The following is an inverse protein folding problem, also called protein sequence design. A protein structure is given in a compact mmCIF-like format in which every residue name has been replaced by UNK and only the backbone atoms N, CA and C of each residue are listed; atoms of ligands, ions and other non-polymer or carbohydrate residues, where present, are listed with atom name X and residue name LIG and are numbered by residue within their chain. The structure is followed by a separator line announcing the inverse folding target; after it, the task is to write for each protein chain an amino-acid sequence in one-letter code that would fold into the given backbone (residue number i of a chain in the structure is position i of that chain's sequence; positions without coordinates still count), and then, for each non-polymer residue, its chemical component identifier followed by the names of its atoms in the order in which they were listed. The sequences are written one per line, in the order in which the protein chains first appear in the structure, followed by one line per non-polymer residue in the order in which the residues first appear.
data_IF_962433289215
#
_entry.id   IF_962433289215
#
_cell.length_a   1.000
_cell.length_b   1.000
_cell.length_c   1.000
_cell.angle_alpha   90.00
_cell.angle_beta   90.00
_cell.angle_gamma   90.00
#
_symmetry.space_group_name_H-M   'P 1'
#
loop_
_entity.id
_entity.type
_entity.pdbx_description
1 polymer ?
#
# COMPACT_ATOMS: atom_id res chain seq x y z
N UNK A 1 19.53 15.94 -1.24
CA UNK A 1 19.57 16.64 0.12
C UNK A 1 18.30 17.60 0.04
N UNK A 2 17.50 17.48 -1.14
CA UNK A 2 16.60 18.58 -1.25
C UNK A 2 14.91 17.89 -1.47
N UNK A 3 14.62 17.10 -1.03
CA UNK A 3 13.12 16.79 -1.15
C UNK A 3 12.36 16.45 0.67
N UNK A 4 13.40 16.36 1.35
CA UNK A 4 12.82 16.11 2.70
C UNK A 4 13.14 18.04 3.25
N UNK A 5 13.29 18.49 2.55
CA UNK A 5 13.25 20.24 3.52
C UNK A 5 12.11 20.75 2.56
N UNK A 6 12.01 20.29 1.49
CA UNK A 6 10.60 20.45 0.91
C UNK A 6 9.17 20.28 1.28
N UNK A 7 9.24 18.94 1.19
CA UNK A 7 8.30 18.36 2.07
C UNK A 7 7.71 18.99 3.69
N UNK A 8 9.29 19.35 4.59
CA UNK A 8 9.35 20.38 5.89
C UNK A 8 7.87 21.39 5.85
N UNK A 9 8.11 22.21 4.67
CA UNK A 9 8.00 23.89 3.93
C UNK A 9 6.72 23.34 3.95
N UNK A 10 6.21 22.08 2.95
CA UNK A 10 5.07 22.13 2.51
C UNK A 10 4.03 21.44 4.01
N UNK A 11 4.19 20.72 4.90
CA UNK A 11 3.53 20.40 6.25
C UNK A 11 3.33 21.73 6.85
N UNK A 12 3.97 22.60 6.78
CA UNK A 12 3.57 23.86 7.81
C UNK A 12 2.94 24.64 6.64
N UNK A 13 3.00 25.00 5.91
CA UNK A 13 1.95 25.49 5.05
C UNK A 13 0.35 24.87 4.93
N UNK A 14 0.14 23.50 4.89
CA UNK A 14 -1.06 22.84 5.24
C UNK A 14 -1.45 23.44 6.55
N UNK A 15 -0.66 23.03 7.75
CA UNK A 15 -1.31 23.29 8.89
C UNK A 15 -1.49 24.48 8.96
N UNK A 16 -0.54 25.35 8.53
CA UNK A 16 -1.57 26.71 8.56
C UNK A 16 -2.64 27.07 7.78
N UNK A 17 -3.15 26.43 6.74
CA UNK A 17 -3.99 26.65 6.21
C UNK A 17 -5.52 25.77 6.87
N UNK A 18 -4.96 24.57 7.29
CA UNK A 18 -6.22 23.52 7.87
C UNK A 18 -7.03 24.59 9.17
N UNK A 19 -8.53 24.49 8.22
CA UNK A 19 -9.63 25.06 9.29
C UNK A 19 -9.85 24.25 9.96
N UNK A 20 -9.78 23.06 10.40
CA UNK A 20 -9.97 22.48 11.40
C UNK A 20 -9.02 22.22 12.53
N UNK A 21 -8.20 22.79 13.18
CA UNK A 21 -7.15 22.96 13.83
C UNK A 21 -7.68 23.70 15.45
N UNK A 22 -7.72 22.84 16.16
CA UNK A 22 -7.99 23.21 18.16
C UNK A 22 -6.86 24.32 17.90
N UNK A 23 -7.83 25.40 19.56
CA UNK A 23 -7.49 26.59 19.79
C UNK A 23 -5.89 26.13 20.14
N UNK A 24 -5.43 27.69 20.11
CA UNK A 24 -3.68 27.83 20.11
C UNK A 24 -3.77 27.24 21.57
N UNK A 25 -3.75 27.34 22.58
CA UNK A 25 -3.79 27.04 23.90
C UNK A 25 -4.46 25.22 24.22
N UNK A 26 -4.64 25.03 23.46
CA UNK A 26 -5.24 23.62 23.29
C UNK A 26 -3.77 22.89 22.92
N UNK A 27 -3.51 23.62 21.57
CA UNK A 27 -2.43 22.61 20.77
C UNK A 27 -1.25 22.52 21.36
N UNK A 28 -0.60 24.32 22.16
CA UNK A 28 0.54 24.47 22.93
C UNK A 28 0.59 23.34 24.21
N UNK A 29 -0.28 22.89 25.11
CA UNK A 29 -0.28 21.76 26.10
C UNK A 29 -0.59 20.60 25.93
N UNK A 30 -0.85 20.71 24.69
CA UNK A 30 -0.73 18.94 24.00
C UNK A 30 0.93 19.05 23.16
N UNK A 31 1.02 19.64 22.73
CA UNK A 31 2.85 20.01 22.01
C UNK A 31 3.61 19.45 23.41
N UNK A 32 3.45 20.23 24.32
CA UNK A 32 4.53 20.05 25.49
C UNK A 32 4.33 18.70 26.02
N UNK A 33 3.14 17.97 26.23
CA UNK A 33 2.15 16.79 27.05
C UNK A 33 2.92 15.72 25.91
N UNK A 34 2.87 16.02 24.82
CA UNK A 34 3.42 14.69 24.06
C UNK A 34 5.06 14.61 23.68
N UNK A 35 5.31 15.99 23.98
CA UNK A 35 7.05 16.07 24.03
C UNK A 35 7.90 15.13 25.52
N UNK A 36 6.89 15.18 26.58
CA UNK A 36 6.66 14.34 27.71
C UNK A 36 6.35 13.16 27.64
N UNK A 37 5.25 12.97 27.23
CA UNK A 37 5.27 11.59 27.34
C UNK A 37 6.05 10.67 26.27
N UNK A 38 6.50 10.80 25.41
CA UNK A 38 6.95 10.41 24.15
C UNK A 38 8.92 10.74 23.96
N UNK A 39 9.08 11.36 24.77
CA UNK A 39 10.78 12.09 24.49
C UNK A 39 11.04 12.05 23.37
N UNK A 40 10.43 12.91 22.43
CA UNK A 40 10.22 13.52 21.01
C UNK A 40 10.29 14.67 20.97
N UNK A 41 11.00 15.40 19.64
CA UNK A 41 10.42 16.59 19.16
C UNK A 41 8.91 16.21 18.73
N UNK A 42 7.85 17.03 19.31
CA UNK A 42 6.78 17.15 18.65
C UNK A 42 6.16 17.68 16.82
N UNK A 43 7.14 17.00 16.16
CA UNK A 43 7.17 16.88 14.66
C UNK A 43 6.02 16.27 14.34
N UNK A 44 5.60 14.84 15.01
CA UNK A 44 4.67 13.91 14.81
C UNK A 44 3.38 14.65 15.00
N UNK A 45 3.41 15.24 15.87
CA UNK A 45 1.97 16.05 16.51
C UNK A 45 1.25 16.84 14.65
N UNK A 46 2.04 17.41 14.23
CA UNK A 46 1.70 18.04 12.96
C UNK A 46 1.52 17.35 11.66
N UNK A 47 2.72 16.47 11.60
CA UNK A 47 2.36 15.30 10.64
C UNK A 47 1.62 14.15 10.28
N UNK A 48 0.91 13.93 11.38
CA UNK A 48 -0.04 13.40 11.67
C UNK A 48 -1.35 13.58 12.13
N UNK A 49 -1.25 14.87 11.80
CA UNK A 49 -2.80 15.62 11.72
C UNK A 49 -3.65 15.73 13.58
N UNK A 50 -2.29 15.28 14.47
CA UNK A 50 -2.98 15.44 16.11
C UNK A 50 -3.61 16.64 16.11
N UNK A 51 -3.21 17.48 15.74
CA UNK A 51 -3.98 19.06 16.06
C UNK A 51 -5.20 19.73 15.13
N UNK A 52 -6.01 18.64 14.84
CA UNK A 52 -7.52 18.78 14.64
C UNK A 52 -8.34 18.58 15.71
N UNK A 53 -9.52 19.13 15.33
CA UNK A 53 -10.34 19.30 16.24
C UNK A 53 -10.91 17.55 16.96
N UNK A 54 -11.19 16.80 15.91
CA UNK A 54 -11.78 15.48 16.03
C UNK A 54 -10.63 14.70 16.95
N UNK A 55 -9.26 14.96 16.70
CA UNK A 55 -8.36 14.04 17.49
C UNK A 55 -8.64 14.34 19.24
N UNK A 56 -8.80 13.76 19.83
CA UNK A 56 -8.79 14.03 21.56
C UNK A 56 -7.70 12.93 22.12
N UNK A 57 -7.32 12.28 21.22
CA UNK A 57 -6.59 10.93 22.34
C UNK A 57 -4.96 11.00 21.47
N UNK A 58 -4.47 12.12 21.31
CA UNK A 58 -3.51 12.23 21.15
C UNK A 58 -1.84 11.55 21.59
N UNK A 59 -1.88 11.04 22.65
CA UNK A 59 -1.31 9.98 23.34
C UNK A 59 -1.34 8.74 22.61
N UNK A 60 -2.80 8.28 22.26
CA UNK A 60 -2.62 6.81 21.79
C UNK A 60 -1.53 6.77 20.33
N UNK A 61 -0.93 7.59 19.64
CA UNK A 61 -0.79 7.40 18.56
C UNK A 61 0.96 7.13 18.46
N UNK A 62 1.42 6.43 17.58
CA UNK A 62 2.81 6.04 17.27
C UNK A 62 3.78 7.19 17.14
N UNK A 63 4.75 7.38 18.27
CA UNK A 63 6.03 8.57 17.72
C UNK A 63 6.71 7.80 16.86
N UNK A 64 7.35 9.14 15.38
CA UNK A 64 8.74 8.81 14.26
C UNK A 64 9.29 7.93 15.48
N UNK A 65 10.01 7.80 16.39
CA UNK A 65 10.91 7.36 17.36
C UNK A 65 10.30 5.79 17.46
N UNK A 66 9.11 5.53 18.25
CA UNK A 66 8.85 4.11 18.13
C UNK A 66 8.47 3.38 16.83
N UNK A 67 8.17 3.85 16.11
CA UNK A 67 7.74 3.50 14.49
C UNK A 67 9.08 2.99 14.09
N UNK A 68 10.22 3.55 14.02
CA UNK A 68 11.37 3.35 13.32
C UNK A 68 12.17 2.17 14.70
N UNK A 69 11.79 2.23 15.94
CA UNK A 69 12.30 0.85 16.34
C UNK A 69 11.56 -0.03 15.88
N UNK A 70 10.36 0.12 15.78
CA UNK A 70 9.69 -1.49 15.15
C UNK A 70 10.50 -1.78 13.71
N UNK A 71 10.76 -0.77 13.01
CA UNK A 71 11.35 -1.06 11.56
C UNK A 71 12.65 -1.34 12.05
N UNK A 72 13.55 -0.89 12.32
CA UNK A 72 14.83 -1.65 13.06
C UNK A 72 15.07 -2.71 13.76
N UNK A 73 14.04 -3.26 14.48
CA UNK A 73 14.34 -4.20 15.22
C UNK A 73 14.45 -5.62 14.53
N UNK A 74 15.61 -6.53 14.29
CA UNK A 74 16.27 -7.55 13.61
C UNK A 74 15.01 -8.70 14.45
N UNK A 75 14.52 -8.33 15.51
CA UNK A 75 13.36 -9.57 16.31
C UNK A 75 12.05 -9.46 15.38
N UNK A 76 11.59 -8.49 15.03
CA UNK A 76 10.79 -7.63 14.16
C UNK A 76 10.85 -8.39 12.16
N UNK A 77 11.46 -7.51 11.96
CA UNK A 77 12.33 -7.10 10.46
C UNK A 77 13.19 -7.68 9.96
N UNK A 78 12.65 -9.26 9.07
CA UNK A 78 13.68 -10.18 8.59
C UNK A 78 14.48 -9.50 7.38
N UNK A 79 15.72 -9.50 6.92
CA UNK A 79 16.07 -9.49 5.82
C UNK A 79 15.98 -10.08 4.64
N UNK A 80 15.66 -11.42 4.91
CA UNK A 80 15.79 -12.69 3.81
C UNK A 80 14.63 -12.41 3.48
N UNK A 81 13.20 -11.94 4.04
CA UNK A 81 11.86 -11.83 4.12
C UNK A 81 12.39 -10.54 3.44
N UNK A 82 12.64 -9.50 3.69
CA UNK A 82 12.46 -8.44 2.56
C UNK A 82 13.03 -8.59 1.46
N UNK A 83 14.22 -9.43 0.74
CA UNK A 83 14.53 -9.94 -0.33
C UNK A 83 13.67 -10.24 -1.14
N UNK A 84 12.46 -11.33 -0.27
CA UNK A 84 11.41 -11.72 -1.16
C UNK A 84 10.15 -10.65 -1.96
N UNK A 85 10.08 -9.63 -0.41
CA UNK A 85 8.68 -9.09 -0.90
C UNK A 85 9.38 -7.62 -1.62
N UNK A 86 10.28 -7.33 -1.06
CA UNK A 86 10.82 -6.05 -2.07
C UNK A 86 11.33 -6.50 -3.77
N UNK A 87 11.36 -7.80 -4.32
CA UNK A 87 11.43 -7.78 -5.58
C UNK A 87 9.84 -8.67 -5.67
N UNK A 88 9.07 -8.23 -6.95
CA UNK A 88 8.11 -8.91 -6.92
C UNK A 88 7.87 -10.05 -8.05
N UNK A 89 8.93 -10.35 -8.91
CA UNK A 89 9.13 -11.66 -9.13
C UNK A 89 9.32 -12.81 -8.43
N UNK A 90 10.11 -12.36 -7.64
CA UNK A 90 10.07 -13.31 -6.05
C UNK A 90 9.44 -13.69 -5.45
N UNK A 91 8.98 -12.71 -5.00
CA UNK A 91 7.26 -12.62 -4.38
C UNK A 91 6.39 -13.40 -5.27
N UNK A 92 6.45 -13.01 -6.60
CA UNK A 92 5.28 -13.97 -7.51
C UNK A 92 5.21 -15.42 -7.66
N UNK A 93 7.01 -16.06 -7.64
CA UNK A 93 7.43 -17.17 -7.35
C UNK A 93 7.44 -17.84 -6.05
N UNK A 94 7.17 -17.33 -5.31
CA UNK A 94 7.63 -17.62 -3.64
C UNK A 94 5.97 -18.20 -3.53
N UNK A 95 5.04 -16.94 -3.64
CA UNK A 95 3.72 -17.05 -3.28
C UNK A 95 2.96 -18.32 -4.26
N UNK A 96 2.96 -18.51 -5.45
CA UNK A 96 2.71 -19.31 -6.43
C UNK A 96 2.71 -20.62 -5.97
N UNK A 97 4.19 -20.98 -5.71
CA UNK A 97 4.34 -22.16 -5.02
C UNK A 97 3.86 -22.40 -3.67
N UNK A 98 3.33 -21.51 -2.70
CA UNK A 98 2.32 -21.52 -1.74
C UNK A 98 1.15 -21.62 -2.19
N UNK A 99 0.55 -21.89 -3.14
CA UNK A 99 -0.61 -21.90 -3.91
C UNK A 99 -1.54 -20.29 -3.17
N UNK A 100 -0.71 -19.90 -2.76
CA UNK A 100 -1.83 -18.17 -2.75
C UNK A 100 -1.49 -17.28 -4.18
N UNK A 101 -2.99 -17.03 -3.78
CA UNK A 101 -3.92 -16.38 -4.78
C UNK A 101 -2.63 -14.67 -5.24
N UNK A 102 -2.11 -14.86 -6.39
CA UNK A 102 -1.32 -13.24 -6.67
C UNK A 102 -1.89 -13.22 -8.34
N UNK A 103 -2.09 -12.00 -8.59
CA UNK A 103 -1.99 -11.64 -10.24
C UNK A 103 -0.94 -12.77 -11.03
N UNK A 104 -2.21 -13.16 -12.07
CA UNK A 104 -1.17 -14.07 -12.67
C UNK A 104 -0.26 -13.65 -13.79
N UNK A 105 1.50 -14.39 -13.49
CA UNK A 105 2.39 -13.99 -14.38
C UNK A 105 2.01 -14.28 -15.57
N UNK A 106 2.02 -13.37 -16.88
CA UNK A 106 2.58 -14.06 -17.80
C UNK A 106 4.07 -14.78 -18.73
N UNK A 107 4.66 -13.33 -18.14
CA UNK A 107 6.28 -13.30 -18.89
C UNK A 107 6.99 -12.24 -17.44
N UNK A 108 8.20 -12.34 -17.31
CA UNK A 108 9.11 -11.05 -16.94
C UNK A 108 10.42 -10.86 -17.65
N UNK A 109 10.94 -10.06 -17.47
CA UNK A 109 12.34 -9.29 -18.37
C UNK A 109 13.47 -9.56 -17.03
N UNK A 110 14.71 -9.16 -17.73
CA UNK A 110 15.64 -8.54 -16.64
C UNK A 110 16.60 -7.89 -17.90
N UNK A 111 16.67 -7.05 -17.92
CA UNK A 111 17.00 -5.98 -18.93
C UNK A 111 16.61 -6.28 -20.28
N UNK A 112 17.26 -6.56 -21.10
CA UNK A 112 16.99 -7.15 -22.43
C UNK A 112 16.75 -8.24 -22.46
N UNK A 113 16.93 -9.41 -21.54
CA UNK A 113 16.63 -10.57 -21.44
C UNK A 113 15.16 -10.95 -20.96
N UNK A 114 14.04 -11.60 -22.01
CA UNK A 114 12.40 -11.55 -21.95
C UNK A 114 12.51 -12.68 -21.55
N UNK A 115 11.57 -13.25 -20.45
CA UNK A 115 11.19 -14.90 -20.45
C UNK A 115 9.82 -15.13 -20.21
N UNK A 116 9.63 -16.08 -21.19
CA UNK A 116 8.16 -16.42 -21.56
C UNK A 116 8.12 -17.86 -21.85
N UNK A 117 6.96 -18.94 -21.07
CA UNK A 117 6.60 -20.33 -21.55
C UNK A 117 8.45 -21.09 -21.23
N UNK A 118 9.12 -20.64 -20.01
CA UNK A 118 10.32 -21.26 -20.14
C UNK A 118 11.49 -21.07 -21.58
N UNK A 119 11.00 -20.15 -22.48
CA UNK A 119 12.19 -19.68 -23.21
C UNK A 119 12.63 -18.01 -22.78
N UNK A 120 13.66 -18.50 -23.49
CA UNK A 120 14.86 -16.65 -23.69
C UNK A 120 14.72 -16.00 -24.61
N UNK A 121 13.66 -15.33 -24.69
CA UNK A 121 14.01 -14.20 -26.02
C UNK A 121 15.20 -12.85 -25.84
N UNK A 122 15.82 -12.89 -26.38
CA UNK A 122 17.16 -11.67 -26.19
C UNK A 122 16.06 -10.31 -27.21
N UNK A 123 15.71 -9.02 -26.53
CA UNK A 123 14.99 -8.08 -27.42
C UNK A 123 16.06 -7.11 -27.53
N UNK A 124 16.45 -6.38 -28.96
CA UNK A 124 17.53 -5.39 -29.00
C UNK A 124 17.21 -3.93 -29.45
N UNK A 125 15.59 -3.73 -30.09
CA UNK A 125 14.81 -3.16 -30.89
C UNK A 125 13.79 -2.97 -30.55
N UNK A 126 13.25 -1.85 -31.03
CA UNK A 126 11.39 -2.01 -30.90
C UNK A 126 10.58 -2.57 -31.36
N UNK A 127 10.89 -3.25 -32.51
CA UNK A 127 10.55 -4.21 -33.31
C UNK A 127 10.58 -5.23 -32.40
N UNK A 128 11.51 -6.13 -32.64
CA UNK A 128 11.64 -7.28 -30.90
C UNK A 128 10.86 -6.92 -30.14
N UNK A 129 10.45 -5.52 -29.17
CA UNK A 129 9.69 -5.51 -28.35
C UNK A 129 7.89 -5.85 -28.68
N UNK A 130 7.65 -4.86 -29.79
CA UNK A 130 6.43 -4.89 -30.62
C UNK A 130 6.13 -6.39 -31.07
N UNK A 131 7.19 -7.43 -31.43
CA UNK A 131 6.87 -8.59 -31.89
C UNK A 131 6.67 -9.28 -30.16
N UNK A 132 7.83 -9.41 -29.01
CA UNK A 132 7.34 -10.56 -28.13
C UNK A 132 6.26 -9.88 -27.83
N UNK A 133 5.93 -8.54 -27.35
CA UNK A 133 4.16 -7.92 -26.66
C UNK A 133 3.03 -8.65 -27.44
N UNK A 134 3.11 -8.74 -28.97
CA UNK A 134 2.33 -8.83 -29.83
C UNK A 134 2.11 -10.60 -29.51
N UNK A 135 2.84 -11.33 -29.62
CA UNK A 135 2.88 -12.51 -29.57
C UNK A 135 2.59 -12.95 -28.19
N UNK A 136 2.77 -12.15 -27.02
CA UNK A 136 1.62 -12.37 -25.48
C UNK A 136 0.11 -12.15 -25.59
N UNK A 137 -0.41 -11.16 -26.79
CA UNK A 137 -1.55 -10.43 -26.48
C UNK A 137 -2.21 -11.62 -27.47
N UNK A 138 -1.82 -12.01 -28.51
CA UNK A 138 -2.34 -12.88 -29.84
C UNK A 138 -2.25 -14.46 -28.72
N UNK A 139 -1.72 -15.14 -27.98
CA UNK A 139 -1.28 -15.96 -27.13
C UNK A 139 -1.70 -16.22 -25.71
N UNK A 140 -2.15 -15.40 -25.55
CA UNK A 140 -3.22 -15.31 -24.28
C UNK A 140 -4.55 -14.34 -24.18
N UNK A 141 -4.85 -14.05 -25.47
CA UNK A 141 -6.26 -13.62 -25.58
C UNK A 141 -6.58 -11.76 -24.72
N UNK A 142 -4.94 -11.52 -24.43
CA UNK A 142 -4.85 -10.61 -23.93
C UNK A 142 -5.56 -9.09 -24.42
N UNK A 143 -6.09 -8.16 -23.59
CA UNK A 143 -6.34 -6.99 -24.22
C UNK A 143 -5.37 -5.49 -24.00
N UNK A 144 -4.97 -6.17 -22.87
CA UNK A 144 -3.98 -5.41 -21.65
C UNK A 144 -2.95 -6.24 -20.60
N UNK A 145 -1.82 -5.62 -20.93
CA UNK A 145 -1.06 -5.98 -19.68
C UNK A 145 -0.20 -5.43 -18.70
N UNK A 146 -0.35 -5.69 -17.61
CA UNK A 146 0.40 -4.70 -16.52
C UNK A 146 2.06 -4.83 -16.36
N UNK A 147 2.76 -4.06 -16.30
CA UNK A 147 4.00 -4.23 -16.42
C UNK A 147 4.61 -3.54 -15.14
N UNK A 148 5.61 -4.17 -14.14
CA UNK A 148 5.77 -3.35 -12.99
C UNK A 148 6.99 -3.50 -12.65
N UNK A 149 7.57 -2.88 -12.81
CA UNK A 149 9.38 -2.64 -12.12
C UNK A 149 9.25 -4.14 -11.20
N UNK A 150 10.35 -4.66 -11.66
CA UNK A 150 11.07 -5.70 -10.22
C UNK A 150 10.98 -5.47 -8.83
N UNK A 151 11.63 -4.34 -8.48
CA UNK A 151 12.31 -3.19 -7.23
C UNK A 151 12.04 -1.85 -7.71
N UNK A 152 10.99 -1.83 -6.75
CA UNK A 152 10.52 -0.39 -6.28
C UNK A 152 9.46 0.17 -5.77
N UNK A 153 8.89 0.87 -5.16
CA UNK A 153 8.19 1.54 -4.52
C UNK A 153 6.81 2.78 -4.57
N UNK A 154 5.46 2.24 -4.44
CA UNK A 154 4.57 3.21 -4.45
C UNK A 154 3.95 3.47 -6.42
N UNK A 155 4.39 2.54 -6.58
CA UNK A 155 3.47 2.23 -8.23
C UNK A 155 4.75 3.29 -9.25
N UNK A 156 5.74 3.57 -8.87
CA UNK A 156 6.27 4.41 -10.07
C UNK A 156 6.84 3.61 -11.18
N UNK A 157 7.14 3.84 -12.11
CA UNK A 157 7.54 3.23 -13.28
C UNK A 157 6.30 2.14 -13.78
N UNK A 158 5.11 1.96 -13.29
CA UNK A 158 4.02 1.02 -13.95
C UNK A 158 3.73 1.86 -15.32
N UNK A 159 3.48 0.62 -16.29
CA UNK A 159 3.53 0.67 -17.70
C UNK A 159 2.07 -0.54 -17.60
N UNK A 160 0.61 -0.24 -18.38
CA UNK A 160 0.07 -0.49 -19.14
C UNK A 160 -0.06 -0.54 -19.96
N UNK A 161 0.36 -1.76 -20.87
CA UNK A 161 0.45 -2.04 -22.10
C UNK A 161 -1.07 -2.29 -22.30
N UNK A 162 -1.27 -1.75 -23.86
CA UNK A 162 -2.81 -1.71 -24.71
C UNK A 162 -2.08 -2.64 -25.91
N UNK A 163 -2.86 -3.44 -26.40
CA UNK A 163 -2.54 -4.37 -27.72
C UNK A 163 -3.26 -2.69 -29.29
N UNK A 164 -4.50 -2.73 -28.74
CA UNK A 164 -4.73 -1.24 -29.57
C UNK A 164 -3.82 -0.20 -29.93
N UNK A 165 -2.52 0.26 -28.47
CA UNK A 165 -1.75 1.37 -28.73
C UNK A 165 -0.54 0.76 -27.96
N UNK A 166 -0.01 -0.93 -28.70
CA UNK A 166 1.12 -1.57 -28.73
C UNK A 166 2.40 -0.42 -29.01
N UNK A 167 2.64 -0.22 -30.71
CA UNK A 167 3.26 0.27 -31.44
C UNK A 167 3.94 1.39 -30.50
N UNK A 168 2.83 2.80 -30.66
CA UNK A 168 3.06 3.89 -29.93
C UNK A 168 3.39 3.48 -28.21
N UNK A 169 3.35 3.00 -27.80
CA UNK A 169 3.41 2.85 -26.31
C UNK A 169 5.33 2.30 -26.13
N UNK A 170 5.52 1.24 -27.14
CA UNK A 170 6.97 0.99 -27.13
C UNK A 170 7.22 1.81 -27.56
N UNK A 171 7.48 2.70 -28.42
CA UNK A 171 7.85 3.73 -28.68
C UNK A 171 8.81 4.65 -27.82
N UNK A 172 7.40 4.76 -27.07
CA UNK A 172 7.70 6.21 -25.82
C UNK A 172 7.81 5.40 -24.23
N UNK A 173 8.12 4.07 -24.27
CA UNK A 173 8.31 3.29 -23.23
C UNK A 173 10.38 2.45 -23.78
N UNK A 174 10.35 2.30 -24.22
CA UNK A 174 11.63 1.64 -24.96
C UNK A 174 12.72 1.92 -24.34
N UNK A 175 12.87 3.21 -23.96
CA UNK A 175 14.32 3.51 -22.90
C UNK A 175 13.82 2.27 -21.91
N UNK A 176 12.80 2.84 -21.33
CA UNK A 176 12.60 1.92 -19.55
C UNK A 176 12.80 0.87 -19.79
N UNK A 177 11.85 0.38 -20.74
CA UNK A 177 11.80 -1.24 -21.06
C UNK A 177 12.92 -1.90 -21.20
N UNK A 178 13.70 -1.23 -21.68
CA UNK A 178 15.40 -1.97 -21.86
C UNK A 178 16.98 -1.60 -20.93
N UNK A 179 16.33 -0.51 -19.89
CA UNK A 179 17.16 -0.78 -18.59
C UNK A 179 16.37 -1.10 -17.58
N UNK A 180 15.60 -1.37 -17.23
CA UNK A 180 14.83 -1.86 -16.44
C UNK A 180 14.26 -3.26 -16.37
N UNK A 181 14.08 -3.94 -15.29
CA UNK A 181 13.28 -5.16 -15.36
C UNK A 181 12.47 -5.36 -14.74
N UNK A 182 10.74 -5.77 -15.83
CA UNK A 182 10.08 -5.71 -15.25
C UNK A 182 9.24 -7.35 -14.99
N UNK A 183 7.92 -7.52 -14.21
CA UNK A 183 6.85 -9.02 -14.00
C UNK A 183 5.56 -7.87 -14.63
N UNK A 184 5.15 -8.91 -16.02
CA UNK A 184 4.27 -9.21 -16.89
C UNK A 184 3.01 -9.66 -16.06
N UNK A 185 2.15 -8.91 -16.02
CA UNK A 185 1.05 -9.97 -15.17
C UNK A 185 -0.52 -9.20 -15.80
N UNK A 186 -1.24 -10.32 -15.78
CA UNK A 186 -2.79 -9.75 -16.06
C UNK A 186 -2.94 -8.81 -15.25
N UNK A 187 -4.08 -7.83 -16.06
CA UNK A 187 -4.88 -7.08 -15.05
C UNK A 187 -5.58 -7.94 -14.05
N UNK A 188 -5.96 -7.62 -12.70
CA UNK A 188 -6.88 -7.74 -11.79
C UNK A 188 -8.01 -6.81 -12.24
N UNK A 189 -9.04 -7.57 -12.26
CA UNK A 189 -10.98 -7.61 -13.02
C UNK A 189 -11.25 -7.35 -11.10
N UNK A 190 -11.49 -5.96 -10.96
CA UNK A 190 -11.99 -5.71 -9.48
C UNK A 190 -13.38 -6.02 -9.41
N UNK A 191 -13.51 -6.46 -7.77
CA UNK A 191 -15.16 -6.68 -7.85
C UNK A 191 -16.21 -5.75 -8.50
N UNK A 192 -17.30 -5.82 -8.75
CA UNK A 192 -18.27 -5.09 -9.20
C UNK A 192 -18.85 -3.97 -8.29
N UNK A 193 -18.73 -4.41 -6.92
CA UNK A 193 -19.35 -3.84 -5.55
C UNK A 193 -18.33 -2.99 -5.70
N UNK A 194 -16.81 -2.66 -5.72
CA UNK A 194 -15.80 -2.06 -5.11
C UNK A 194 -15.73 -1.07 -6.17
N UNK A 195 -16.28 -1.35 -7.66
CA UNK A 195 -16.03 -0.49 -8.75
C UNK A 195 -17.47 0.31 -8.57
N UNK A 196 -18.49 0.46 -8.21
CA UNK A 196 -19.55 1.17 -7.40
C UNK A 196 -19.15 1.79 -6.76
N UNK A 197 -17.96 2.30 -6.28
CA UNK A 197 -16.95 3.20 -5.33
C UNK A 197 -16.21 3.63 -5.96
N UNK A 198 -15.25 2.93 -6.65
CA UNK A 198 -14.20 3.55 -7.76
C UNK A 198 -13.91 2.84 -8.87
N UNK A 199 -14.49 2.87 -10.05
CA UNK A 199 -13.51 1.88 -10.92
C UNK A 199 -12.57 2.12 -11.80
N UNK A 200 -12.06 3.49 -11.62
CA UNK A 200 -10.42 3.67 -12.71
C UNK A 200 -9.71 3.28 -11.96
N UNK A 201 -9.36 2.87 -10.60
CA UNK A 201 -8.69 2.59 -9.96
C UNK A 201 -8.56 0.86 -9.22
N UNK A 202 -7.58 0.09 -9.26
CA UNK A 202 -7.29 -1.35 -8.33
C UNK A 202 -7.23 -0.99 -7.18
N UNK A 203 -8.62 -0.57 -6.28
CA UNK A 203 -8.48 -0.16 -5.11
C UNK A 203 -8.05 -1.42 -4.03
N UNK A 204 -7.94 -1.45 -2.75
CA UNK A 204 -6.88 -2.23 -2.27
C UNK A 204 -7.28 -2.03 -0.60
N UNK A 205 -7.03 -3.18 0.25
CA UNK A 205 -7.30 -3.42 1.25
C UNK A 205 -5.47 -3.31 1.60
N UNK A 206 -5.61 -2.79 2.80
CA UNK A 206 -4.29 -2.78 3.33
C UNK A 206 -3.73 -3.08 4.77
N UNK A 207 -3.59 -4.77 5.29
CA UNK A 207 -4.01 -5.36 5.74
C UNK A 207 -2.63 -5.80 6.95
N UNK A 208 -2.78 -5.03 8.00
CA UNK A 208 -1.34 -5.34 8.64
C UNK A 208 -1.14 -6.57 9.49
N UNK A 209 -0.28 -7.65 9.43
CA UNK A 209 -0.66 -9.08 10.03
C UNK A 209 0.56 -8.77 11.26
N UNK A 210 0.30 -9.45 12.17
CA UNK A 210 0.93 -9.86 13.28
C UNK A 210 1.35 -10.84 13.79
N UNK A 211 2.71 -11.33 14.54
CA UNK A 211 3.22 -12.71 14.70
C UNK A 211 3.17 -12.56 16.13
N UNK A 212 2.53 -12.69 17.23
CA UNK A 212 2.59 -12.43 18.73
C UNK A 212 3.58 -13.60 19.41
N UNK A 213 3.98 -13.10 20.21
CA UNK A 213 4.59 -13.99 21.54
C UNK A 213 4.49 -15.12 21.37
N UNK A 214 3.11 -15.58 21.58
CA UNK A 214 2.74 -16.93 21.44
C UNK A 214 2.77 -17.87 20.44
N UNK A 215 3.52 -16.93 19.14
CA UNK A 215 3.16 -17.50 17.84
C UNK A 215 2.04 -17.55 16.65
N UNK A 216 0.77 -16.75 17.22
CA UNK A 216 -0.27 -16.90 16.96
C UNK A 216 -0.10 -15.57 15.31
N UNK A 217 -0.93 -15.52 14.67
CA UNK A 217 -1.32 -14.73 13.41
C UNK A 217 -2.21 -14.33 13.58
N UNK A 218 -2.03 -12.52 14.21
CA UNK A 218 -2.78 -11.65 14.43
C UNK A 218 -3.05 -10.45 12.95
N UNK A 219 -4.16 -9.93 13.32
CA UNK A 219 -3.77 -8.58 12.37
C UNK A 219 -4.56 -7.47 13.44
N UNK A 220 -3.31 -6.97 12.86
CA UNK A 220 -3.29 -5.25 14.27
C UNK A 220 -4.30 -4.07 13.46
N UNK A 221 -4.76 -4.04 12.32
CA UNK A 221 -5.59 -3.55 11.66
C UNK A 221 -5.66 -3.63 10.09
N UNK A 222 -6.93 -2.93 9.68
CA UNK A 222 -6.89 -2.88 8.21
C UNK A 222 -7.72 -1.63 7.55
N UNK A 223 -7.03 -1.11 6.57
CA UNK A 223 -7.97 0.09 6.06
C UNK A 223 -7.85 -0.20 4.25
N UNK A 224 -9.53 0.38 4.07
CA UNK A 224 -9.35 0.11 2.64
C UNK A 224 -8.89 1.25 1.69
N UNK A 225 -8.29 1.31 1.31
CA UNK A 225 -7.48 2.60 -0.23
C UNK A 225 -8.42 2.82 -1.39
N UNK A 226 -8.40 4.17 -1.60
CA UNK A 226 -9.03 4.50 -3.00
C UNK A 226 -7.94 5.45 -3.29
N UNK A 227 -8.03 5.01 -5.03
CA UNK A 227 -7.73 5.79 -5.98
C UNK A 227 -8.73 7.54 -6.09
N UNK A 228 -8.27 8.57 -6.27
CA UNK A 228 -9.14 9.85 -7.27
C UNK A 228 -8.47 9.90 -8.35
N UNK A 229 -9.07 10.53 -9.06
CA UNK A 229 -9.63 10.99 -10.78
C UNK A 229 -9.15 9.81 -11.58
N UNK A 230 -8.12 9.79 -12.03
CA UNK A 230 -7.48 9.07 -13.28
C UNK A 230 -6.52 7.85 -13.08
N UNK A 231 -6.29 8.11 -11.73
CA UNK A 231 -4.73 7.08 -11.07
C UNK A 231 -5.27 5.74 -11.44
N UNK A 232 -4.18 5.54 -11.68
CA UNK A 232 -4.36 3.86 -11.63
C UNK A 232 -4.17 3.02 -10.72
N UNK A 233 -3.26 3.79 -9.48
CA UNK A 233 -3.30 3.22 -8.47
C UNK A 233 -4.23 3.93 -6.87
N UNK A 234 -4.05 2.79 -6.21
CA UNK A 234 -4.85 3.65 -5.02
C UNK A 234 -3.81 4.46 -3.90
N UNK A 235 -2.16 4.09 -4.59
CA UNK A 235 -1.69 4.74 -3.18
C UNK A 235 -1.85 6.48 -2.53
N UNK A 236 -1.90 6.44 -1.46
CA UNK A 236 -1.67 7.73 -0.77
C UNK A 236 -0.78 8.78 -1.11
N UNK A 237 0.56 8.37 -1.88
CA UNK A 237 1.54 9.19 -2.50
C UNK A 237 1.22 10.17 -3.93
N UNK A 238 0.06 9.48 -4.40
CA UNK A 238 -0.32 9.81 -5.57
C UNK A 238 -1.23 10.42 -5.43
N UNK A 239 -2.03 10.42 -4.21
CA UNK A 239 -2.92 11.44 -4.22
C UNK A 239 -4.61 10.31 -3.70
N UNK A 240 -4.56 9.08 -3.90
CA UNK A 240 -5.26 8.33 -3.14
C UNK A 240 -5.39 8.53 -1.59
N UNK A 241 -6.50 8.02 -0.78
CA UNK A 241 -6.85 7.98 0.72
C UNK A 241 -7.21 6.61 1.42
N UNK A 242 -7.01 6.73 2.13
CA UNK A 242 -7.25 5.67 3.23
C UNK A 242 -8.48 5.67 4.23
N UNK A 243 -8.95 4.45 4.24
CA UNK A 243 -10.47 4.49 5.18
C UNK A 243 -10.97 3.41 6.21
N UNK A 244 -10.74 3.15 7.48
CA UNK A 244 -10.68 2.19 8.25
C UNK A 244 -11.94 1.45 8.16
N UNK A 245 -11.16 0.44 8.44
CA UNK A 245 -12.30 -0.88 8.57
C UNK A 245 -12.82 -1.79 9.99
N UNK A 246 -13.68 -2.05 10.09
CA UNK A 246 -14.11 -2.81 10.97
C UNK A 246 -13.42 -4.34 11.03
N UNK A 247 -12.81 -4.68 12.00
CA UNK A 247 -12.52 -6.58 11.57
C UNK A 247 -13.10 -6.90 11.86
N UNK A 248 -14.50 -6.88 12.87
CA UNK A 248 -15.20 -7.83 13.33
C UNK A 248 -16.49 -7.92 11.92
N UNK A 249 -16.75 -6.62 11.42
CA UNK A 249 -17.94 -6.38 10.69
C UNK A 249 -17.66 -6.51 8.98
N UNK A 250 -16.85 -6.44 8.93
CA UNK A 250 -15.79 -5.88 7.17
C UNK A 250 -16.27 -4.97 7.03
N UNK A 251 -17.34 -4.16 7.52
CA UNK A 251 -17.72 -2.84 7.23
C UNK A 251 -16.52 -1.52 7.13
N UNK A 252 -16.65 -1.02 6.06
CA UNK A 252 -16.10 0.44 6.40
C UNK A 252 -16.71 1.26 7.58
N UNK A 253 -16.02 1.73 8.58
CA UNK A 253 -16.66 2.68 9.40
C UNK A 253 -15.21 3.89 9.86
N UNK A 254 -16.00 4.73 10.13
CA UNK A 254 -14.86 6.36 10.42
C UNK A 254 -14.62 7.32 9.23
N UNK A 255 -13.80 7.77 9.50
CA UNK A 255 -13.49 8.95 7.99
C UNK A 255 -12.37 8.96 7.59
N UNK A 256 -12.11 8.85 5.77
CA UNK A 256 -11.33 8.42 4.85
C UNK A 256 -10.52 9.89 5.14
N UNK A 257 -8.68 9.08 5.17
CA UNK A 257 -7.54 10.43 4.93
C UNK A 257 -6.93 10.48 4.23
N UNK A 258 -6.84 11.24 3.81
CA UNK A 258 -5.43 11.71 2.40
C UNK A 258 -4.07 11.89 3.41
N UNK A 259 -2.92 11.36 2.90
CA UNK A 259 -1.71 12.22 3.13
C UNK A 259 -1.91 13.81 3.29
N UNK A 260 -1.15 14.16 4.36
CA UNK A 260 -0.46 15.77 4.62
C UNK A 260 0.05 16.49 3.35
N UNK A 261 0.99 15.22 2.68
CA UNK A 261 1.13 16.20 1.07
C UNK A 261 0.65 16.31 -0.15
N UNK A 262 -0.41 15.36 0.27
CA UNK A 262 -1.59 15.80 -0.85
C UNK A 262 -2.41 16.39 -0.54
N UNK A 263 -2.16 17.19 0.33
CA UNK A 263 -3.83 18.06 1.38
C UNK A 263 -4.06 18.09 2.42
N UNK A 264 -4.03 16.34 2.83
CA UNK A 264 -4.85 16.00 3.80
C UNK A 264 -5.96 16.21 4.15
N UNK A 265 -6.86 15.74 3.25
CA UNK A 265 -8.33 15.72 2.77
C UNK A 265 -9.19 14.84 3.66
N UNK A 266 -10.36 15.11 3.95
CA UNK A 266 -11.44 14.37 5.09
C UNK A 266 -12.36 13.56 4.44
N UNK A 267 -12.43 12.66 3.60
CA UNK A 267 -13.74 11.69 3.16
C UNK A 267 -14.70 10.81 3.56
N UNK A 268 -15.75 11.33 3.66
CA UNK A 268 -16.99 10.55 4.10
C UNK A 268 -18.16 9.69 2.72
N UNK A 269 -17.74 10.59 1.71
CA UNK A 269 -17.85 10.30 0.67
C UNK A 269 -17.03 9.92 -0.55
N UNK A 270 -17.01 9.03 -1.17
CA UNK A 270 -15.56 8.70 -2.24
C UNK A 270 -16.01 10.33 -3.11
N UNK A 271 -14.65 11.29 -3.56
CA UNK A 271 -14.67 12.71 -4.20
C UNK A 271 -15.31 12.33 -5.71
N UNK A 272 -15.27 11.23 -6.36
CA UNK A 272 -15.61 10.72 -7.89
C UNK A 272 -17.34 10.64 -7.70
N UNK A 273 -17.35 9.67 -7.40
CA UNK A 273 -19.03 8.67 -7.03
C UNK A 273 -19.87 9.79 -6.24
N UNK A 274 -19.28 10.36 -5.41
CA UNK A 274 -20.36 10.61 -4.27
C UNK A 274 -20.90 9.33 -3.03
N UNK A 275 -20.45 8.25 -3.85
CA UNK A 275 -21.10 7.05 -2.74
C UNK A 275 -20.30 7.38 -1.61
N UNK A 276 -20.89 7.15 -0.34
CA UNK A 276 -21.31 7.33 1.04
C UNK A 276 -20.22 6.06 1.23
N UNK A 277 -19.10 6.34 1.68
CA UNK A 277 -18.42 5.12 2.62
C UNK A 277 -18.74 4.37 3.98
N UNK A 278 -19.03 5.22 4.59
CA UNK A 278 -19.76 4.57 6.17
C UNK A 278 -21.09 3.26 6.11
N UNK A 279 -20.36 2.30 6.37
CA UNK A 279 -22.03 1.06 6.19
C UNK A 279 -20.95 0.20 5.66
N UNK A 280 -20.05 0.65 4.40
CA UNK A 280 -19.72 0.51 2.98
C UNK A 280 -19.15 -1.58 3.33
N UNK A 281 -20.22 -3.07 3.23
CA UNK A 281 -20.13 -4.10 3.32
C UNK A 281 -18.66 -4.25 2.00
N UNK A 282 -17.46 -4.79 2.81
CA UNK A 282 -16.28 -5.12 1.98
C UNK A 282 -16.70 -6.67 1.59
N UNK A 283 -16.62 -6.68 -0.02
CA UNK A 283 -17.06 -8.23 -0.52
C UNK A 283 -15.63 -9.15 -0.14
N UNK A 284 -15.54 -10.43 -0.19
CA UNK A 284 -14.61 -11.41 0.07
C UNK A 284 -13.65 -10.91 1.37
N UNK A 285 -14.29 -10.23 2.55
CA UNK A 285 -13.63 -9.60 3.94
C UNK A 285 -12.92 -10.51 4.45
N UNK A 286 -13.49 -11.56 4.94
CA UNK A 286 -13.13 -12.90 5.60
C UNK A 286 -12.15 -13.42 4.88
N UNK A 287 -12.38 -13.97 4.10
CA UNK A 287 -11.38 -14.76 2.50
C UNK A 287 -10.52 -14.01 2.60
N UNK A 288 -9.94 -12.71 2.49
CA UNK A 288 -9.35 -11.73 2.52
C UNK A 288 -8.19 -11.63 3.37
N UNK A 289 -8.66 -11.84 4.83
CA UNK A 289 -8.29 -11.57 6.19
C UNK A 289 -7.06 -13.04 6.33
N UNK A 290 -8.23 -14.35 5.71
CA UNK A 290 -7.49 -15.52 5.43
C UNK A 290 -6.12 -15.66 4.60
N UNK A 291 -6.71 -14.79 3.61
CA UNK A 291 -5.15 -14.74 3.03
C UNK A 291 -4.17 -14.47 3.18
N UNK A 292 -3.76 -12.87 3.53
CA UNK A 292 -3.59 -12.32 4.60
C UNK A 292 -2.84 -13.04 5.27
N UNK A 293 -3.27 -13.91 6.53
CA UNK A 293 -2.78 -14.24 7.36
C UNK A 293 -1.92 -15.80 6.76
N UNK A 294 -2.37 -16.77 6.06
CA UNK A 294 -1.99 -17.79 5.50
C UNK A 294 -0.51 -16.79 4.51
N UNK A 295 -0.51 -16.13 4.13
CA UNK A 295 0.26 -15.21 3.04
C UNK A 295 1.96 -14.85 4.35
N UNK A 296 1.35 -14.29 5.29
CA UNK A 296 2.09 -14.17 6.82
C UNK A 296 2.34 -14.96 7.05
N UNK A 297 1.89 -16.68 7.18
CA UNK A 297 2.37 -17.52 8.03
C UNK A 297 3.29 -18.86 7.27
N UNK A 298 3.56 -18.14 5.62
CA UNK A 298 4.56 -18.64 5.19
C UNK A 298 5.74 -17.83 5.32
N UNK A 299 5.91 -16.75 5.50
CA UNK A 299 7.03 -15.93 5.63
C UNK A 299 7.26 -15.88 6.97
N UNK A 300 8.14 -16.09 7.61
CA UNK A 300 8.11 -15.71 9.25
C UNK A 300 8.19 -13.91 10.07
N UNK A 301 8.66 -13.47 9.28
CA UNK A 301 8.48 -11.97 9.58
C UNK A 301 6.96 -11.72 10.41
N UNK A 302 7.90 -11.19 11.50
CA UNK A 302 6.91 -10.95 12.81
C UNK A 302 5.91 -9.90 12.09
N UNK A 303 6.01 -8.52 11.43
CA UNK A 303 5.07 -7.53 10.95
C UNK A 303 4.81 -7.35 9.13
N UNK A 304 4.10 -7.53 8.60
CA UNK A 304 3.65 -7.29 7.30
C UNK A 304 2.88 -6.57 6.78
N UNK A 305 2.39 -5.56 5.64
CA UNK A 305 1.52 -5.06 5.40
C UNK A 305 1.42 -5.43 4.30
N UNK A 306 0.03 -6.49 3.57
CA UNK A 306 -0.33 -6.91 2.81
C UNK A 306 -1.38 -5.64 1.94
N UNK A 307 -1.03 -5.71 1.07
CA UNK A 307 -2.00 -5.12 -0.14
C UNK A 307 -2.65 -6.18 -1.26
N UNK A 308 -4.46 -5.83 -0.84
CA UNK A 308 -4.84 -7.11 -1.19
C UNK A 308 -6.02 -6.39 -2.26
N UNK A 309 -6.10 -6.89 -3.04
CA UNK A 309 -7.57 -6.74 -4.10
C UNK A 309 -8.53 -7.39 -4.00
N UNK A 310 -9.58 -7.39 -4.54
CA UNK A 310 -10.53 -8.11 -4.22
C UNK A 310 -11.19 -8.36 -5.65
N UNK A 311 -10.78 -9.25 -6.31
CA UNK A 311 -11.40 -9.70 -8.03
C UNK A 311 -12.96 -10.23 -8.07
N UNK A 312 -13.17 -10.69 -9.21
CA UNK A 312 -14.55 -10.96 -9.32
C UNK A 312 -14.31 -12.43 -8.73
N UNK A 313 -13.53 -13.20 -8.23
CA UNK A 313 -13.02 -14.33 -8.12
C UNK A 313 -13.09 -14.60 -6.62
N UNK A 314 -12.39 -13.28 -6.22
CA UNK A 314 -11.80 -13.35 -4.35
C UNK A 314 -10.62 -12.83 -4.18
N UNK A 315 -10.39 -12.61 -3.26
CA UNK A 315 -9.15 -11.69 -2.56
C UNK A 315 -7.97 -12.26 -3.91
N UNK A 316 -6.75 -11.27 -3.92
CA UNK A 316 -5.36 -11.34 -4.17
C UNK A 316 -4.44 -10.40 -4.00
N UNK A 317 -3.42 -11.42 -3.44
CA UNK A 317 -2.27 -10.24 -2.81
C UNK A 317 -1.72 -9.83 -4.04
N UNK A 318 -1.52 -8.19 -3.97
CA UNK A 318 -0.97 -6.99 -4.95
C UNK A 318 0.66 -7.35 -4.34
N UNK A 319 1.02 -6.76 -3.33
CA UNK A 319 1.85 -6.75 -2.84
C UNK A 319 2.18 -6.94 -1.31
N UNK A 320 3.16 -7.56 -0.87
CA UNK A 320 3.86 -8.14 0.74
C UNK A 320 4.69 -6.70 1.11
N UNK A 321 4.53 -5.66 2.11
CA UNK A 321 5.61 -4.88 2.27
C UNK A 321 6.04 -4.91 3.86
N UNK A 322 7.38 -5.55 3.97
CA UNK A 322 8.06 -5.14 5.18
C UNK A 322 8.09 -4.02 5.66
N UNK A 323 7.68 -2.83 4.96
CA UNK A 323 7.65 -1.36 6.22
C UNK A 323 6.72 -1.11 6.13
N UNK A 324 5.52 -1.49 6.60
CA UNK A 324 3.93 -2.23 6.23
C UNK A 324 2.87 -0.62 6.09
N UNK A 325 3.50 0.55 6.42
CA UNK A 325 3.05 1.78 6.63
C UNK A 325 2.10 1.79 8.12
N UNK A 326 2.56 1.45 9.02
CA UNK A 326 1.61 1.92 10.21
C UNK A 326 1.27 3.41 10.57
N UNK A 327 1.97 4.13 9.83
CA UNK A 327 1.86 5.33 9.83
C UNK A 327 0.24 5.59 9.90
N UNK A 328 -0.27 4.97 8.78
CA UNK A 328 -1.63 5.68 7.65
C UNK A 328 -2.69 4.20 8.70
N UNK A 329 -2.33 3.20 9.21
CA UNK A 329 -3.53 2.75 9.48
C UNK A 329 -3.74 3.38 11.06
N UNK A 330 -2.39 4.11 11.56
CA UNK A 330 -2.16 4.50 13.13
C UNK A 330 -3.44 5.88 12.94
N UNK A 331 -2.95 6.34 12.19
CA UNK A 331 -3.88 7.78 11.67
C UNK A 331 -5.35 6.74 11.71
N UNK A 332 -5.49 6.22 10.61
CA UNK A 332 -7.34 5.38 10.07
C UNK A 332 -7.76 4.85 11.34
N UNK A 333 -6.96 3.98 12.09
CA UNK A 333 -7.73 3.47 12.96
C UNK A 333 -8.00 4.36 14.59
N UNK A 334 -7.40 5.09 14.62
CA UNK A 334 -7.82 6.24 15.88
C UNK A 334 -6.14 5.75 16.68
N UNK A 335 -5.07 6.04 16.62
CA UNK A 335 -3.98 5.70 17.83
C UNK A 335 -3.88 3.99 17.90
N UNK A 336 -2.66 3.63 17.52
CA UNK A 336 -2.60 2.10 17.53
C UNK A 336 -1.96 1.43 19.28
N UNK A 337 -1.59 2.71 20.07
CA UNK A 337 -1.25 2.46 21.13
C UNK A 337 -2.52 1.84 22.50
N UNK A 338 -3.54 2.28 22.04
CA UNK A 338 -4.93 1.40 22.91
C UNK A 338 -5.01 -0.19 22.55
N UNK A 339 -4.12 -0.47 21.51
CA UNK A 339 -4.31 -1.93 21.07
C UNK A 339 -3.31 -3.13 21.88
N UNK A 340 -3.26 -3.61 22.79
CA UNK A 340 -2.57 -4.56 23.41
C UNK A 340 -1.74 -4.88 22.30
N UNK A 341 -1.92 -5.97 21.40
CA UNK A 341 -1.06 -6.62 20.08
C UNK A 341 0.17 -5.20 19.61
N UNK A 342 0.11 -4.25 19.66
CA UNK A 342 0.67 -2.93 19.30
C UNK A 342 1.91 -2.96 20.75
N UNK A 343 1.27 -2.47 22.25
CA UNK A 343 2.05 -2.26 23.20
C UNK A 343 3.08 -3.52 22.74
N UNK A 344 2.35 -4.65 22.61
CA UNK A 344 3.40 -5.94 23.27
C UNK A 344 4.81 -6.03 21.77
N UNK A 345 4.06 -5.45 20.66
CA UNK A 345 4.96 -5.64 19.24
C UNK A 345 5.89 -4.24 19.72
N UNK A 346 5.70 -3.57 20.67
CA UNK A 346 6.83 -2.31 20.62
C UNK A 346 7.77 -2.66 22.37
N UNK A 347 6.92 -3.60 22.85
CA UNK A 347 7.74 -4.00 24.06
C UNK A 347 9.05 -5.34 23.42
N UNK A 348 8.61 -6.32 22.39
CA UNK A 348 9.67 -6.84 21.47
C UNK A 348 10.64 -6.13 20.52
N UNK A 349 10.13 -5.02 20.36
CA UNK A 349 10.92 -3.96 19.12
C UNK A 349 12.30 -3.27 20.21
N UNK A 350 11.91 -3.18 21.59
CA UNK A 350 13.48 -3.06 22.19
C UNK A 350 14.34 -3.95 22.45
N UNK A 351 15.55 -3.41 22.32
CA UNK A 351 16.83 -4.05 22.12
C UNK A 351 17.21 -4.07 23.46
#
# INVERSE_FOLDING_TARGET
MNSLIKNRLNYFKYFLKDPNKKGFFRMCFELIHFWWIKKVIPIDYFRRLLYRKEVNNYHEYLSLKEYRRVLNSDKIIFPEIGAILNNKLCTDIYFKNMELSVPKMISHNMRNHFFLNNKTYTVNNNNDLISFFSNIFKSYSLEELFLKPLVGIGGDGIILLKKETLKQQIEQNSKQLFSNSFIHQEKVEQHSDINKIHPKTLNTLRVLTYIDNNKNMQILSIVMRFGVGDNITDNVSAGGFYIPVNMKTGCIEGIGRQDLNEGGGIFIKHPNSGVVLEGFKIPFFKESCELAKSAANHLPCRLVGWDIAISKEGPVIIEGNETPGMVMTDIACGGHLKDPLVLELLELSKT
#
